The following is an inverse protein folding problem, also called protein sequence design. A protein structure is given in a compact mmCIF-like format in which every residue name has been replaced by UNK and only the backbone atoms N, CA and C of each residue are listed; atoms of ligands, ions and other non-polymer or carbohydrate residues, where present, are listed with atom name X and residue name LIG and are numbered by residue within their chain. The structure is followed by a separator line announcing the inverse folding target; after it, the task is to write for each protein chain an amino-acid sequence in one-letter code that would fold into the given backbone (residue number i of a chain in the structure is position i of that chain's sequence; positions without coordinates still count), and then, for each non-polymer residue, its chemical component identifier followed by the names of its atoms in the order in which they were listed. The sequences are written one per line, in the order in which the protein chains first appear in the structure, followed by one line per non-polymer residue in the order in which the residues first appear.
data_IF_894934359279
#
_entry.id   IF_894934359279
#
_cell.length_a   1.000
_cell.length_b   1.000
_cell.length_c   1.000
_cell.angle_alpha   90.00
_cell.angle_beta   90.00
_cell.angle_gamma   90.00
#
_symmetry.space_group_name_H-M   'P 1'
#
loop_
_entity.id
_entity.type
_entity.pdbx_description
1 polymer ?
#
# COMPACT_ATOMS: atom_id res chain seq x y z
N UNK A 1 -17.28 7.77 23.60
CA UNK A 1 -17.82 6.76 23.17
C UNK A 1 -18.94 6.78 22.33
N UNK A 2 -18.55 5.99 21.11
CA UNK A 2 -18.50 5.62 19.79
C UNK A 2 -20.03 5.61 19.39
N UNK A 3 -21.11 5.99 19.08
CA UNK A 3 -22.80 5.62 19.01
C UNK A 3 -22.88 4.96 18.10
N UNK A 4 -21.82 3.58 17.99
CA UNK A 4 -21.78 2.67 17.03
C UNK A 4 -23.69 2.10 15.88
N UNK A 5 -24.58 2.58 16.61
CA UNK A 5 -25.76 2.11 16.41
C UNK A 5 -26.70 3.30 15.19
N UNK A 6 -25.62 3.90 15.41
CA UNK A 6 -25.78 5.79 14.05
C UNK A 6 -25.02 5.32 12.95
N UNK A 7 -23.73 4.28 12.57
CA UNK A 7 -22.74 4.08 11.70
C UNK A 7 -23.09 2.65 10.86
N UNK A 8 -22.44 2.74 9.94
CA UNK A 8 -22.94 1.85 9.33
C UNK A 8 -21.69 0.80 8.78
N UNK A 9 -21.96 -0.62 8.42
CA UNK A 9 -20.35 -1.44 8.09
C UNK A 9 -20.98 -2.02 6.58
N UNK A 10 -20.07 -2.78 5.67
CA UNK A 10 -20.57 -3.68 4.72
C UNK A 10 -22.01 -4.36 4.60
N UNK A 11 -22.31 -4.63 6.08
CA UNK A 11 -23.67 -5.63 6.76
C UNK A 11 -24.88 -5.17 6.98
N UNK A 12 -24.95 -3.68 6.90
CA UNK A 12 -25.88 -2.92 7.67
C UNK A 12 -25.24 -1.93 8.57
N UNK A 13 -26.28 -1.87 9.93
CA UNK A 13 -26.17 -0.95 11.16
C UNK A 13 -24.63 -1.70 12.12
N UNK A 14 -23.87 -0.85 12.31
CA UNK A 14 -22.64 -1.46 13.07
C UNK A 14 -22.84 -1.95 14.69
N UNK A 15 -23.99 -2.32 15.35
CA UNK A 15 -23.99 -2.76 16.51
C UNK A 15 -22.56 -3.83 16.85
N UNK A 16 -22.52 -4.67 15.78
CA UNK A 16 -21.60 -5.34 16.75
C UNK A 16 -20.63 -5.34 16.51
N UNK A 17 -19.81 -4.29 15.40
CA UNK A 17 -18.39 -3.63 15.59
C UNK A 17 -18.00 -4.15 16.70
N UNK A 18 -18.13 -3.04 17.89
CA UNK A 18 -17.30 -3.30 18.64
C UNK A 18 -16.91 -4.77 19.50
N UNK A 19 -17.59 -5.35 19.37
CA UNK A 19 -17.38 -6.95 20.41
C UNK A 19 -16.77 -7.72 18.93
N UNK A 20 -16.69 -7.27 17.58
CA UNK A 20 -16.01 -8.46 16.95
C UNK A 20 -14.63 -7.37 16.92
N UNK A 21 -14.28 -6.02 17.31
CA UNK A 21 -12.90 -5.21 17.91
C UNK A 21 -12.35 -6.19 18.91
N UNK A 22 -12.90 -6.57 20.17
CA UNK A 22 -12.45 -7.17 20.94
C UNK A 22 -12.30 -8.50 21.20
N UNK A 23 -13.00 -9.34 20.05
CA UNK A 23 -12.38 -10.60 19.61
C UNK A 23 -11.39 -10.28 18.48
N UNK A 24 -11.08 -9.23 17.82
CA UNK A 24 -10.17 -9.30 17.04
C UNK A 24 -8.58 -8.88 18.30
N UNK A 25 -9.15 -7.83 19.58
CA UNK A 25 -8.15 -7.77 20.33
C UNK A 25 -7.62 -8.99 21.03
N UNK A 26 -7.74 -9.78 21.00
CA UNK A 26 -7.90 -11.41 21.17
C UNK A 26 -7.05 -12.61 20.04
N UNK A 27 -7.47 -12.10 19.35
CA UNK A 27 -6.70 -12.92 18.32
C UNK A 27 -6.73 -12.16 16.55
N UNK A 28 -5.81 -10.81 16.51
CA UNK A 28 -5.62 -10.23 15.32
C UNK A 28 -5.60 -10.78 14.01
N UNK A 29 -4.42 -12.14 13.97
CA UNK A 29 -4.42 -12.80 12.89
C UNK A 29 -5.65 -13.87 12.84
N UNK A 30 -6.00 -13.79 13.15
CA UNK A 30 -7.08 -15.18 13.27
C UNK A 30 -8.49 -14.79 13.07
N UNK A 31 -8.89 -13.59 13.33
CA UNK A 31 -10.21 -12.20 13.18
C UNK A 31 -10.32 -11.56 12.22
N UNK A 32 -9.06 -10.84 11.81
CA UNK A 32 -8.07 -10.14 10.57
C UNK A 32 -9.34 -10.29 9.63
N UNK A 33 -9.39 -11.26 9.00
CA UNK A 33 -10.16 -11.28 7.70
C UNK A 33 -12.01 -10.95 7.68
N UNK A 34 -11.98 -11.84 8.78
CA UNK A 34 -13.69 -11.31 9.08
C UNK A 34 -13.60 -9.95 9.65
N UNK A 35 -12.81 -8.86 10.32
CA UNK A 35 -13.37 -7.49 10.68
C UNK A 35 -12.95 -6.90 9.01
N UNK A 36 -12.26 -7.50 8.79
CA UNK A 36 -12.18 -6.38 6.88
C UNK A 36 -13.21 -6.91 6.39
N UNK A 37 -13.84 -7.90 6.18
CA UNK A 37 -15.03 -7.75 5.03
C UNK A 37 -16.58 -6.91 5.78
N UNK A 38 -16.22 -6.80 7.45
CA UNK A 38 -17.12 -5.67 7.77
C UNK A 38 -16.52 -4.71 7.09
N UNK A 39 -15.35 -4.13 7.48
CA UNK A 39 -15.23 -3.00 8.05
C UNK A 39 -14.63 -1.76 6.49
N UNK A 40 -13.89 -2.99 5.83
CA UNK A 40 -13.11 -2.80 4.63
C UNK A 40 -13.26 -3.93 3.66
N UNK A 41 -14.16 -4.09 3.39
CA UNK A 41 -14.75 -5.36 2.15
C UNK A 41 -14.01 -5.32 0.81
N UNK A 42 -13.12 -5.97 0.44
CA UNK A 42 -12.07 -5.90 -0.67
C UNK A 42 -11.18 -4.75 -0.76
N UNK A 43 -11.12 -4.21 0.71
CA UNK A 43 -9.92 -3.41 0.73
C UNK A 43 -9.39 -2.22 0.20
N UNK A 44 -11.05 -1.68 -0.91
CA UNK A 44 -11.05 -0.46 -1.47
C UNK A 44 -12.25 -0.06 -0.81
N UNK A 45 -13.08 -0.57 0.12
CA UNK A 45 -13.99 0.35 0.20
C UNK A 45 -14.56 0.86 1.78
N UNK A 46 -14.35 1.97 2.25
CA UNK A 46 -14.81 1.79 3.69
C UNK A 46 -16.35 2.70 4.07
N UNK A 47 -16.59 2.32 5.28
CA UNK A 47 -17.72 2.92 5.85
C UNK A 47 -17.96 3.39 7.16
N UNK A 48 -18.78 4.31 7.27
CA UNK A 48 -18.73 5.15 8.87
C UNK A 48 -18.35 4.52 10.19
N UNK A 49 -18.30 3.29 9.80
CA UNK A 49 -17.78 2.57 10.84
C UNK A 49 -16.31 2.20 10.86
N UNK A 50 -15.87 2.08 10.01
CA UNK A 50 -14.73 1.56 9.19
C UNK A 50 -13.17 2.93 10.21
N UNK A 51 -13.95 4.46 9.35
CA UNK A 51 -13.15 5.21 10.19
C UNK A 51 -13.42 5.17 11.84
N UNK A 52 -14.60 4.62 12.34
CA UNK A 52 -14.96 4.78 14.06
C UNK A 52 -13.97 3.79 14.63
N UNK A 53 -13.39 2.99 14.23
CA UNK A 53 -13.15 1.70 14.40
C UNK A 53 -11.50 2.24 14.87
N UNK A 54 -11.12 3.24 13.81
CA UNK A 54 -9.34 3.72 14.41
C UNK A 54 -9.11 3.88 15.08
N UNK A 55 -9.82 4.52 16.23
CA UNK A 55 -9.09 4.92 17.58
C UNK A 55 -8.78 3.12 18.46
N UNK A 56 -9.88 2.21 18.64
CA UNK A 56 -10.04 1.30 19.23
C UNK A 56 -8.61 0.59 18.97
N UNK A 57 -8.35 0.59 17.72
CA UNK A 57 -7.47 -0.20 16.59
C UNK A 57 -5.55 -0.06 17.51
N UNK A 58 -5.76 1.87 17.00
CA UNK A 58 -4.68 2.36 18.12
C UNK A 58 -4.41 1.60 19.52
N UNK A 59 -5.52 1.96 20.08
CA UNK A 59 -5.41 1.17 21.61
C UNK A 59 -4.67 -0.37 21.27
N UNK A 60 -5.52 -1.23 20.37
CA UNK A 60 -5.28 -2.66 20.10
C UNK A 60 -3.94 -2.51 20.12
N UNK A 61 -2.97 -2.21 18.82
CA UNK A 61 -1.88 -2.11 18.48
C UNK A 61 -1.03 -1.77 19.79
N UNK A 62 -1.40 -0.45 20.28
CA UNK A 62 -0.64 -0.38 21.29
C UNK A 62 -0.13 -0.96 22.56
N UNK A 63 -0.99 -2.03 22.71
CA UNK A 63 -1.11 -3.07 24.04
C UNK A 63 -1.19 -4.84 23.71
N UNK A 64 -0.77 -4.87 22.18
CA UNK A 64 -1.21 -6.25 21.42
C UNK A 64 0.52 -6.70 21.55
N UNK A 65 0.60 -8.27 21.87
CA UNK A 65 1.50 -8.75 21.47
C UNK A 65 2.10 -8.22 19.98
N UNK A 66 3.59 -8.09 19.91
CA UNK A 66 4.71 -8.18 19.12
C UNK A 66 4.11 -8.71 17.88
N UNK A 67 4.04 -10.16 18.42
CA UNK A 67 3.73 -11.29 16.73
C UNK A 67 1.84 -10.90 15.93
N UNK A 68 1.30 -10.01 17.12
CA UNK A 68 0.07 -9.41 16.52
C UNK A 68 0.07 -8.34 15.78
N UNK A 69 0.59 -7.42 16.06
CA UNK A 69 0.93 -6.26 15.82
C UNK A 69 1.05 -5.84 13.95
N UNK A 70 1.25 -6.60 13.17
CA UNK A 70 1.38 -6.63 12.17
C UNK A 70 -0.35 -6.50 11.42
N UNK A 71 -1.11 -7.69 11.55
CA UNK A 71 -2.36 -7.86 11.98
C UNK A 71 -3.06 -6.74 12.02
N UNK A 72 -2.51 -6.10 13.52
CA UNK A 72 -3.00 -4.93 13.74
C UNK A 72 -2.71 -3.33 12.73
N UNK A 73 -2.04 -3.27 12.23
CA UNK A 73 -1.57 -1.93 11.72
C UNK A 73 -1.94 -2.40 9.79
N UNK A 74 -1.57 -3.42 9.81
CA UNK A 74 -2.66 -3.85 7.91
C UNK A 74 -4.01 -3.30 8.29
N UNK A 75 -4.68 -3.94 9.16
CA UNK A 75 -6.33 -3.29 9.35
C UNK A 75 -6.04 -2.02 9.56
N UNK A 76 -5.58 -1.48 10.29
CA UNK A 76 -5.52 0.07 10.13
C UNK A 76 -5.38 1.18 8.90
N UNK A 77 -4.27 0.29 8.42
CA UNK A 77 -3.61 1.01 7.09
C UNK A 77 -4.80 0.60 5.81
N UNK A 78 -5.38 0.01 5.84
CA UNK A 78 -6.46 -0.35 4.61
C UNK A 78 -7.65 -0.24 4.96
N UNK A 79 -7.95 0.67 6.25
CA UNK A 79 -8.83 1.30 6.62
C UNK A 79 -8.63 3.12 5.89
N UNK A 80 -6.84 3.28 7.01
CA UNK A 80 -7.15 4.53 6.95
C UNK A 80 -6.82 4.76 4.52
N UNK A 81 -6.13 3.82 3.96
CA UNK A 81 -6.71 4.47 2.41
C UNK A 81 -7.82 4.01 1.53
N UNK A 82 -8.70 4.16 2.69
CA UNK A 82 -10.07 4.42 1.71
C UNK A 82 -10.85 5.51 2.42
N UNK A 83 -9.73 6.44 3.08
CA UNK A 83 -10.53 7.65 3.58
C UNK A 83 -10.83 8.27 2.24
N UNK A 84 -11.87 9.10 2.24
CA UNK A 84 -12.37 10.26 0.96
C UNK A 84 -11.70 11.37 1.53
N UNK A 85 -11.07 11.61 0.27
CA UNK A 85 -10.44 12.84 0.35
C UNK A 85 -9.25 13.12 1.55
N UNK A 86 -8.38 11.82 1.29
CA UNK A 86 -7.08 12.21 2.50
C UNK A 86 -6.45 13.19 2.80
N UNK A 87 -6.05 14.37 1.87
CA UNK A 87 -5.95 15.38 2.08
C UNK A 87 -6.32 16.14 1.92
N UNK A 88 -8.01 16.35 2.06
CA UNK A 88 -8.43 17.33 2.34
C UNK A 88 -8.95 17.80 4.05
N UNK A 89 -8.80 19.22 3.73
CA UNK A 89 -8.57 19.54 5.79
C UNK A 89 -9.94 19.66 5.92
N UNK A 90 -9.74 18.78 6.87
CA UNK A 90 -11.23 18.34 7.81
C UNK A 90 -11.33 17.15 7.14
N UNK A 91 -10.92 15.99 6.77
CA UNK A 91 -11.06 14.71 6.12
C UNK A 91 -10.85 13.79 7.41
N UNK A 92 -11.04 12.52 7.08
CA UNK A 92 -10.96 11.44 8.24
C UNK A 92 -9.30 11.64 8.84
N UNK A 93 -7.97 11.74 8.38
CA UNK A 93 -6.80 12.23 8.89
C UNK A 93 -6.46 13.26 9.97
N UNK A 94 -7.64 14.08 9.45
CA UNK A 94 -7.62 15.10 10.22
C UNK A 94 -7.84 14.75 11.58
N UNK A 95 -9.56 14.05 11.63
CA UNK A 95 -10.81 14.05 12.72
C UNK A 95 -9.79 12.64 13.54
N UNK A 96 -9.10 11.96 12.82
CA UNK A 96 -8.17 10.79 13.65
C UNK A 96 -6.67 10.42 13.48
N UNK A 97 -6.13 12.05 13.21
CA UNK A 97 -5.20 12.76 13.39
C UNK A 97 -4.20 11.46 14.50
N UNK A 98 -4.98 11.81 16.02
CA UNK A 98 -4.17 11.29 17.20
C UNK A 98 -4.65 9.64 17.35
N UNK A 99 -5.16 9.08 16.87
CA UNK A 99 -4.72 7.59 16.52
C UNK A 99 -4.06 7.45 15.24
N UNK A 100 -3.84 7.76 14.14
CA UNK A 100 -3.10 7.63 13.38
C UNK A 100 -1.68 8.52 13.25
N UNK A 101 -1.40 9.01 14.73
CA UNK A 101 -0.02 9.33 14.72
C UNK A 101 0.46 8.15 15.39
N UNK A 102 -0.25 7.40 16.40
CA UNK A 102 0.03 6.31 17.12
C UNK A 102 0.66 5.24 15.92
N UNK A 103 -0.41 4.74 15.25
CA UNK A 103 -0.14 3.42 14.57
C UNK A 103 0.81 3.99 13.49
N UNK A 104 1.56 5.01 12.83
CA UNK A 104 1.96 5.40 12.28
C UNK A 104 3.62 5.05 13.26
N UNK A 105 3.53 6.08 14.11
CA UNK A 105 4.68 5.53 14.64
C UNK A 105 5.14 3.82 15.49
N UNK A 106 3.81 3.31 15.49
CA UNK A 106 4.48 1.79 15.80
C UNK A 106 4.41 0.77 14.44
N UNK A 107 3.91 1.37 13.33
CA UNK A 107 4.57 0.85 12.03
C UNK A 107 5.62 1.30 11.88
N UNK A 108 6.09 2.29 11.91
CA UNK A 108 7.50 2.84 11.87
C UNK A 108 8.80 1.84 12.25
N UNK A 109 8.34 1.71 14.04
CA UNK A 109 8.72 0.70 14.83
C UNK A 109 9.08 -1.04 14.29
N UNK A 110 7.95 -1.32 13.45
CA UNK A 110 7.61 -2.39 13.32
C UNK A 110 8.76 -2.68 11.73
N UNK A 111 8.79 -1.93 10.76
CA UNK A 111 9.01 -2.01 9.57
C UNK A 111 10.39 -2.31 9.85
N UNK A 112 11.53 -1.87 10.45
CA UNK A 112 13.53 -1.85 10.81
C UNK A 112 12.92 -3.28 11.28
N UNK A 113 12.14 -4.13 12.21
CA UNK A 113 12.49 -5.74 12.33
C UNK A 113 11.93 -6.55 11.54
N UNK A 114 11.19 -6.13 10.60
CA UNK A 114 10.39 -6.57 9.32
C UNK A 114 11.33 -7.05 8.39
N UNK A 115 11.76 -8.78 7.69
CA UNK A 115 12.72 -9.25 7.16
C UNK A 115 11.81 -9.44 5.73
N UNK A 116 10.66 -9.92 6.02
CA UNK A 116 9.85 -11.10 5.14
C UNK A 116 9.94 -9.71 4.07
N UNK A 117 9.72 -9.45 2.47
CA UNK A 117 9.08 -8.70 1.72
C UNK A 117 7.61 -8.41 1.53
N UNK A 118 7.17 -9.07 1.29
CA UNK A 118 5.95 -9.23 1.54
C UNK A 118 4.93 -8.58 2.87
N UNK A 119 5.15 -8.53 4.09
CA UNK A 119 5.49 -8.20 5.31
C UNK A 119 5.51 -6.90 4.65
N UNK A 120 6.96 -6.46 4.85
CA UNK A 120 7.53 -5.23 5.06
C UNK A 120 6.86 -3.94 4.05
N UNK A 121 6.61 -4.74 2.43
CA UNK A 121 5.57 -4.24 1.86
C UNK A 121 4.32 -3.63 2.33
N UNK A 122 3.05 -4.59 3.25
CA UNK A 122 1.95 -4.13 3.88
C UNK A 122 2.39 -3.16 4.79
N UNK A 123 3.25 -3.59 5.73
CA UNK A 123 3.46 -2.55 6.46
C UNK A 123 4.10 -0.99 6.02
N UNK A 124 4.99 -0.67 4.95
CA UNK A 124 4.80 0.37 4.16
C UNK A 124 4.19 1.11 3.93
N UNK A 125 3.11 0.39 3.14
CA UNK A 125 1.57 0.67 2.52
C UNK A 125 0.86 1.26 3.17
N UNK A 126 0.63 0.79 4.84
CA UNK A 126 0.00 0.92 5.77
C UNK A 126 0.45 2.30 6.43
N UNK A 127 2.01 2.13 6.57
CA UNK A 127 3.17 4.19 6.90
C UNK A 127 2.05 4.96 6.11
N UNK A 128 2.30 4.62 4.81
CA UNK A 128 1.96 5.92 3.42
C UNK A 128 0.27 6.16 3.41
N UNK A 129 -0.29 5.27 3.97
CA UNK A 129 -1.87 5.75 3.92
C UNK A 129 -2.50 6.57 5.47
N UNK A 130 -1.48 6.13 6.22
CA UNK A 130 -1.70 7.13 7.38
C UNK A 130 -0.64 8.16 7.05
N UNK A 131 -0.22 8.48 6.17
CA UNK A 131 0.70 9.68 5.07
C UNK A 131 -0.32 10.76 4.31
N UNK A 132 -1.36 9.62 4.33
CA UNK A 132 -2.29 10.40 3.02
C UNK A 132 -1.40 10.35 1.79
N UNK A 133 -0.57 9.52 1.62
CA UNK A 133 0.31 9.41 0.19
C UNK A 133 -0.33 8.63 -0.93
N UNK A 134 -1.09 8.91 -1.49
CA UNK A 134 -2.42 8.35 -2.44
C UNK A 134 -1.32 7.44 -3.88
N UNK A 135 -2.31 6.21 -3.89
CA UNK A 135 -1.60 5.34 -4.64
C UNK A 135 -0.47 4.57 -4.48
N UNK A 136 0.42 5.09 -4.12
CA UNK A 136 1.54 4.43 -3.56
C UNK A 136 1.06 3.73 -2.24
N UNK A 137 0.47 4.15 -1.03
CA UNK A 137 -0.35 3.40 -0.36
C UNK A 137 -1.07 1.95 -1.04
N UNK A 138 -1.34 1.36 -2.11
CA UNK A 138 -1.87 0.65 -2.39
C UNK A 138 -1.02 0.12 -3.53
N UNK A 139 -0.07 0.51 -4.53
CA UNK A 139 0.63 -0.08 -5.67
C UNK A 139 1.96 -0.07 -5.35
N UNK A 140 2.76 -0.19 -4.02
CA UNK A 140 3.82 -0.50 -3.54
C UNK A 140 4.37 -2.37 -3.86
N UNK A 141 3.33 -3.08 -3.96
CA UNK A 141 3.15 -4.59 -4.08
C UNK A 141 3.63 -5.17 -5.15
N UNK A 142 4.03 -3.96 -6.38
CA UNK A 142 4.35 -4.24 -7.74
C UNK A 142 6.16 -4.83 -7.24
N UNK A 143 6.73 -3.91 -6.22
CA UNK A 143 7.97 -4.20 -6.36
C UNK A 143 8.64 -5.50 -5.36
N UNK A 144 7.53 -5.93 -4.70
CA UNK A 144 7.37 -6.99 -3.83
C UNK A 144 7.02 -8.28 -4.84
N UNK A 145 6.38 -8.36 -5.74
CA UNK A 145 5.84 -9.09 -7.08
C UNK A 145 7.18 -9.10 -8.03
N UNK A 146 7.64 -7.79 -8.40
CA UNK A 146 8.82 -7.76 -9.52
C UNK A 146 8.15 -7.40 -10.55
N UNK A 147 6.58 -7.23 -10.52
CA UNK A 147 6.05 -6.44 -11.85
C UNK A 147 4.88 -5.78 -11.75
N UNK A 148 5.09 -4.98 -12.80
CA UNK A 148 3.70 -3.79 -13.13
C UNK A 148 2.79 -3.98 -14.41
N UNK A 149 1.77 -4.27 -14.49
CA UNK A 149 1.07 -3.89 -15.67
C UNK A 149 0.43 -2.71 -15.72
N UNK A 150 1.04 -1.65 -16.45
CA UNK A 150 0.59 -0.53 -17.47
C UNK A 150 0.04 -0.74 -18.94
N UNK A 151 -0.27 0.83 -19.06
CA UNK A 151 -0.76 0.89 -20.44
C UNK A 151 0.35 1.64 -21.19
N UNK A 152 0.65 1.64 -22.59
CA UNK A 152 1.46 2.99 -23.05
C UNK A 152 0.24 4.09 -23.30
N UNK A 153 1.45 5.17 -22.64
CA UNK A 153 0.72 6.36 -23.28
C UNK A 153 0.27 6.79 -24.53
N UNK A 154 0.82 6.46 -25.28
CA UNK A 154 0.30 6.64 -26.84
C UNK A 154 -0.10 5.83 -27.60
N UNK A 155 0.19 4.14 -27.76
CA UNK A 155 -0.79 3.29 -28.54
C UNK A 155 -1.80 2.65 -27.68
N UNK A 156 -1.75 2.79 -26.66
CA UNK A 156 -2.50 2.18 -25.50
C UNK A 156 -2.34 0.41 -25.66
N UNK A 157 -1.84 -0.08 -26.00
CA UNK A 157 -0.88 -1.33 -25.55
C UNK A 157 -1.24 -1.50 -24.48
N UNK A 158 -1.51 -2.80 -23.73
CA UNK A 158 -0.82 -3.32 -22.23
C UNK A 158 0.25 -3.51 -22.83
N UNK A 159 0.95 -3.30 -21.03
CA UNK A 159 2.92 -3.50 -20.67
C UNK A 159 2.79 -4.40 -19.72
N UNK A 160 3.59 -5.37 -19.55
CA UNK A 160 4.35 -5.65 -18.76
C UNK A 160 5.80 -5.00 -18.57
N UNK A 161 5.84 -4.31 -16.71
CA UNK A 161 7.29 -4.03 -16.56
C UNK A 161 7.71 -4.98 -15.40
N UNK A 162 8.69 -5.52 -15.83
CA UNK A 162 9.43 -5.98 -14.92
C UNK A 162 10.64 -5.70 -14.13
N UNK A 163 10.66 -5.77 -12.76
CA UNK A 163 11.57 -5.08 -12.09
C UNK A 163 12.41 -6.44 -11.34
N UNK A 164 13.12 -7.35 -11.66
CA UNK A 164 13.74 -8.30 -11.49
C UNK A 164 15.34 -8.25 -10.90
N UNK A 165 15.57 -9.04 -9.52
CA UNK A 165 17.04 -8.45 -9.81
C UNK A 165 18.20 -9.09 -10.92
N UNK A 166 18.29 -9.35 -12.01
CA UNK A 166 19.33 -9.85 -12.82
C UNK A 166 18.59 -9.61 -14.34
N UNK A 167 17.32 -9.13 -13.92
CA UNK A 167 16.73 -7.97 -15.90
C UNK A 167 15.61 -7.09 -15.11
N UNK A 168 15.55 -6.22 -16.01
CA UNK A 168 14.47 -5.35 -15.72
C UNK A 168 14.60 -4.84 -17.32
N UNK A 169 13.09 -4.84 -17.53
CA UNK A 169 12.67 -4.68 -19.04
C UNK A 169 10.86 -4.31 -18.59
N UNK A 170 10.44 -4.30 -20.16
CA UNK A 170 9.17 -3.71 -20.46
C UNK A 170 8.88 -4.45 -21.65
N UNK A 171 7.74 -5.38 -21.88
CA UNK A 171 7.59 -6.01 -22.69
C UNK A 171 5.74 -6.07 -23.23
N UNK A 172 4.76 -5.92 -24.39
CA UNK A 172 4.18 -5.75 -24.64
C UNK A 172 3.09 -7.26 -25.16
N UNK A 173 3.98 -8.43 -25.03
CA UNK A 173 3.98 -9.97 -24.94
C UNK A 173 3.37 -10.58 -23.43
N UNK A 174 3.16 -12.27 -23.94
CA UNK A 174 3.31 -12.75 -22.18
C UNK A 174 4.83 -13.24 -22.17
N UNK A 175 5.49 -12.56 -21.23
CA UNK A 175 6.90 -12.85 -21.11
C UNK A 175 7.10 -14.66 -20.92
N UNK A 176 6.02 -14.48 -19.92
CA UNK A 176 6.43 -16.18 -19.69
C UNK A 176 5.83 -17.03 -20.47
N UNK A 177 5.80 -16.62 -22.08
CA UNK A 177 5.28 -17.86 -23.08
C UNK A 177 6.55 -17.73 -24.10
N UNK A 178 7.78 -17.31 -23.89
CA UNK A 178 8.85 -17.29 -24.85
C UNK A 178 9.59 -16.03 -24.59
N UNK A 179 10.54 -16.01 -25.70
CA UNK A 179 11.69 -15.29 -26.29
C UNK A 179 10.63 -13.93 -27.02
N UNK A 180 10.32 -13.34 -26.27
CA UNK A 180 9.53 -11.81 -26.67
C UNK A 180 10.39 -10.69 -26.51
N UNK A 181 9.70 -9.68 -27.74
CA UNK A 181 10.67 -8.42 -27.50
C UNK A 181 10.46 -7.66 -26.20
N UNK A 182 12.06 -7.19 -25.42
CA UNK A 182 12.22 -6.78 -24.65
C UNK A 182 12.81 -5.11 -24.78
N UNK A 183 12.45 -4.35 -24.10
CA UNK A 183 13.00 -3.02 -24.03
C UNK A 183 13.44 -3.17 -22.74
N UNK A 184 14.70 -2.45 -21.87
CA UNK A 184 15.31 -2.21 -21.24
C UNK A 184 15.34 -1.49 -20.10
N UNK A 185 14.26 -1.27 -19.26
CA UNK A 185 14.50 -0.37 -18.42
C UNK A 185 15.44 0.58 -18.23
N UNK A 186 15.07 1.89 -17.82
CA UNK A 186 16.13 2.85 -17.47
C UNK A 186 15.71 3.21 -16.13
N UNK A 187 16.68 3.32 -14.90
CA UNK A 187 16.57 3.72 -13.55
C UNK A 187 16.52 4.74 -14.06
N UNK A 188 16.02 5.59 -12.35
CA UNK A 188 16.00 6.87 -12.22
C UNK A 188 17.73 7.58 -11.65
N UNK A 189 18.04 8.44 -12.16
CA UNK A 189 19.26 8.91 -11.50
C UNK A 189 19.16 8.92 -10.04
N UNK A 190 20.41 8.88 -9.12
CA UNK A 190 19.87 9.04 -7.61
C UNK A 190 19.74 10.20 -7.57
N UNK A 191 20.62 11.38 -8.11
CA UNK A 191 20.18 12.70 -7.96
C UNK A 191 18.57 13.45 -8.42
N UNK A 192 17.92 12.38 -9.10
CA UNK A 192 16.58 12.12 -9.78
C UNK A 192 15.72 11.84 -8.60
N UNK A 193 15.90 11.50 -8.04
CA UNK A 193 14.79 10.91 -6.71
C UNK A 193 14.64 11.98 -5.96
N UNK A 194 13.86 12.38 -5.68
CA UNK A 194 13.08 13.74 -5.10
C UNK A 194 12.13 13.24 -4.09
N UNK A 195 11.77 13.59 -2.87
CA UNK A 195 10.15 13.06 -2.29
C UNK A 195 10.11 12.11 -1.67
N UNK A 196 9.08 11.39 -2.18
CA UNK A 196 8.41 10.13 -1.69
C UNK A 196 9.72 8.90 -2.60
N UNK A 197 10.34 9.00 -3.65
CA UNK A 197 10.88 8.26 -4.38
C UNK A 197 12.28 7.86 -3.49
N UNK A 198 12.68 9.08 -3.12
CA UNK A 198 14.18 9.17 -1.81
C UNK A 198 13.90 8.79 -0.60
N UNK A 199 12.80 8.53 -0.36
CA UNK A 199 12.60 8.29 0.99
C UNK A 199 11.94 7.16 0.96
N UNK A 200 11.75 6.42 0.11
CA UNK A 200 11.47 4.79 0.23
C UNK A 200 12.69 4.08 -0.13
N UNK A 201 13.87 4.57 -1.26
CA UNK A 201 14.78 3.89 -1.30
C UNK A 201 15.75 4.17 -0.42
N UNK A 202 15.95 5.58 0.53
CA UNK A 202 16.41 5.41 1.89
C UNK A 202 15.90 4.42 3.00
N UNK A 203 15.08 4.53 2.85
CA UNK A 203 13.96 3.34 4.19
C UNK A 203 14.65 1.97 3.93
N UNK A 204 14.48 1.37 2.81
CA UNK A 204 14.50 -0.09 2.22
C UNK A 204 16.02 -0.31 2.44
N UNK A 205 16.23 0.76 2.01
CA UNK A 205 18.30 0.46 2.41
C UNK A 205 18.52 0.60 3.55
N UNK A 206 18.33 1.13 4.57
CA UNK A 206 18.52 1.09 6.08
C UNK A 206 17.88 -0.23 6.96
N UNK A 207 16.98 -0.40 6.46
CA UNK A 207 15.50 -1.34 7.06
C UNK A 207 16.56 -3.28 6.27
N UNK A 208 17.59 -2.76 5.67
CA UNK A 208 17.89 -3.70 4.94
C UNK A 208 17.18 -4.85 3.94
N UNK A 209 16.41 -3.81 3.26
CA UNK A 209 15.49 -4.72 2.20
C UNK A 209 16.35 -4.27 0.88
N UNK A 210 17.20 -5.10 0.02
CA UNK A 210 18.22 -5.14 -0.69
C UNK A 210 17.56 -4.69 -2.03
N UNK A 211 16.63 -5.92 -2.44
CA UNK A 211 15.75 -6.11 -4.11
C UNK A 211 14.65 -5.07 -4.00
N UNK A 212 13.95 -4.42 -2.86
CA UNK A 212 12.98 -3.36 -2.78
C UNK A 212 13.39 -2.32 -3.32
N UNK A 213 14.56 -1.72 -2.77
CA UNK A 213 15.29 -0.70 -2.59
C UNK A 213 16.06 -0.26 -3.99
N UNK A 214 16.48 -1.29 -4.38
CA UNK A 214 17.35 -1.39 -6.08
C UNK A 214 16.21 -1.21 -6.65
N UNK A 215 14.62 -1.80 -6.67
CA UNK A 215 13.52 -1.75 -7.47
C UNK A 215 13.00 -0.53 -7.59
N UNK A 216 12.94 0.49 -6.27
CA UNK A 216 13.00 2.02 -6.65
C UNK A 216 12.98 3.04 -7.47
N UNK A 217 14.55 3.12 -7.86
CA UNK A 217 14.84 3.99 -9.01
C UNK A 217 14.28 3.00 -10.50
N UNK A 218 13.76 2.04 -10.62
CA UNK A 218 13.09 1.56 -11.96
C UNK A 218 11.18 1.93 -12.21
N UNK A 219 11.00 2.04 -10.42
CA UNK A 219 9.49 2.10 -10.41
C UNK A 219 9.67 3.67 -10.82
N UNK A 220 10.25 4.43 -10.70
CA UNK A 220 10.30 5.86 -11.04
C UNK A 220 11.24 6.26 -11.88
N UNK A 221 11.73 5.31 -12.87
CA UNK A 221 12.53 5.15 -13.99
C UNK A 221 11.63 5.88 -15.34
N UNK A 222 12.17 4.78 -16.14
CA UNK A 222 11.77 5.13 -17.60
C UNK A 222 11.89 4.01 -18.32
N UNK A 223 10.97 3.55 -19.07
CA UNK A 223 9.97 2.22 -20.03
C UNK A 223 10.16 2.63 -21.30
N UNK A 224 10.24 1.75 -22.05
CA UNK A 224 10.02 2.21 -23.47
C UNK A 224 9.11 1.00 -24.40
N UNK A 225 7.73 1.88 -24.38
CA UNK A 225 6.73 0.70 -25.88
C UNK A 225 7.48 -0.04 -26.52
N UNK A 226 7.87 -1.58 -26.74
CA UNK A 226 8.39 -2.49 -27.70
C UNK A 226 7.57 -2.28 -29.20
N UNK A 227 6.26 -1.49 -28.69
CA UNK A 227 5.12 -1.58 -30.32
C UNK A 227 5.23 -0.60 -30.94
N UNK A 228 5.38 0.44 -29.96
CA UNK A 228 5.53 2.10 -31.06
C UNK A 228 6.79 3.14 -30.38
N UNK A 229 7.72 2.32 -29.45
CA UNK A 229 9.17 3.13 -29.23
C UNK A 229 8.49 4.22 -28.15
N UNK A 230 7.38 4.64 -27.55
CA UNK A 230 7.09 5.61 -27.45
C UNK A 230 7.68 5.58 -25.28
N UNK A 231 8.61 6.32 -25.05
CA UNK A 231 9.51 6.48 -23.65
C UNK A 231 8.32 7.31 -22.84
N UNK A 232 8.41 6.12 -21.32
CA UNK A 232 7.45 6.53 -20.17
C UNK A 232 7.81 6.74 -18.72
N UNK A 233 7.09 7.47 -17.45
CA UNK A 233 7.86 7.30 -16.61
C UNK A 233 7.04 5.87 -16.19
N UNK A 234 7.31 4.99 -15.67
CA UNK A 234 6.95 3.79 -15.12
C UNK A 234 5.73 4.07 -13.79
N UNK A 235 6.42 4.99 -13.06
CA UNK A 235 5.09 5.78 -11.73
C UNK A 235 4.12 6.07 -12.54
N UNK A 236 4.29 7.21 -13.36
CA UNK A 236 3.44 8.05 -13.82
C UNK A 236 2.20 7.12 -14.83
N UNK A 237 2.57 5.83 -15.46
CA UNK A 237 1.37 4.87 -16.19
C UNK A 237 1.09 4.08 -14.87
N UNK A 238 1.36 3.56 -13.50
CA UNK A 238 1.44 2.85 -12.27
C UNK A 238 -0.11 3.78 -12.05
N UNK A 239 0.33 5.65 -11.87
CA UNK A 239 -0.52 6.16 -11.31
C UNK A 239 -2.14 6.46 -11.91
N UNK A 240 -2.05 6.32 -13.26
CA UNK A 240 -2.97 6.69 -14.96
C UNK A 240 -3.62 5.23 -14.59
N UNK A 241 -2.99 4.24 -14.31
CA UNK A 241 -4.33 2.97 -14.36
C UNK A 241 -4.84 3.07 -12.75
N UNK A 242 -4.41 3.26 -11.87
CA UNK A 242 -5.68 3.65 -10.45
C UNK A 242 -6.13 4.05 -10.96
N UNK A 243 -7.68 3.43 -10.51
CA UNK A 243 -9.08 3.77 -10.32
C UNK A 243 -8.85 3.52 -8.98
N UNK A 244 -9.14 5.06 -7.71
CA UNK A 244 -9.88 4.90 -6.57
C UNK A 244 -10.65 3.94 -5.63
#
# INVERSE_FOLDING_TARGET
MTEWATLSDACGPAEHVPVLLERFAGDPSGVLSELMDHLCPQLDTAFSASFAALPRLAEIAASCRPDDLPSVLEAAGAIASCAPGLSEVGGPLDVFSAPLAVLHQLTDECLSRTTAVDDYVVLLQSLLSFEGVEVWDRCLEGLATGEYEVDCPYCGVNLCVVIEADDCFCCSDDYASGDVLRSPLRPAAEGDLEDLPRRLHDRATADGQTDLARGVPYLFGRATCTDCSTEFTVADRVKARWIP
#
